data_IF_625890255048
#
_entry.id   IF_625890255048
#
_cell.length_a   1.000
_cell.length_b   1.000
_cell.length_c   1.000
_cell.angle_alpha   90.00
_cell.angle_beta   90.00
_cell.angle_gamma   90.00
#
_symmetry.space_group_name_H-M   'P 1'
#
loop_
_entity.id
_entity.type
_entity.pdbx_description
1 polymer ?
#
# COMPACT_ATOMS: atom_id res chain seq x y z
N UNK A 1 -18.28 0.65 0.79
CA UNK A 1 -16.96 -0.32 0.80
C UNK A 1 -16.03 0.88 0.48
N UNK A 2 -14.83 -0.03 1.33
CA UNK A 2 -13.38 1.31 1.20
C UNK A 2 -13.13 1.16 0.27
N UNK A 3 -13.01 2.21 -0.61
CA UNK A 3 -13.00 2.47 -2.33
C UNK A 3 -11.27 2.30 -2.29
N UNK A 4 -10.88 2.86 -0.89
CA UNK A 4 -8.95 3.20 -0.73
C UNK A 4 -9.18 2.22 0.41
N UNK A 5 -7.69 1.19 0.11
CA UNK A 5 -7.10 0.47 0.62
C UNK A 5 -5.76 0.44 0.74
N UNK A 6 -4.98 -0.27 2.20
CA UNK A 6 -4.00 -0.59 1.81
C UNK A 6 -3.69 -1.89 2.04
N UNK A 7 -2.49 -2.82 1.33
CA UNK A 7 -2.20 -4.20 1.78
C UNK A 7 -0.87 -4.18 1.90
N UNK A 8 -0.26 -4.94 3.10
CA UNK A 8 1.36 -5.53 3.41
C UNK A 8 2.01 -6.23 2.66
N UNK A 9 2.75 -6.51 1.69
CA UNK A 9 3.21 -7.26 1.13
C UNK A 9 4.71 -7.49 1.86
N UNK A 10 5.01 -8.79 1.59
CA UNK A 10 6.64 -9.38 1.34
C UNK A 10 7.35 -9.31 0.15
N UNK A 11 8.55 -9.01 -0.16
CA UNK A 11 9.19 -8.59 -1.25
C UNK A 11 10.71 -9.11 -1.17
N UNK A 12 11.11 -10.18 -2.04
CA UNK A 12 12.05 -10.61 -1.88
C UNK A 12 12.69 -9.70 -2.87
N UNK A 13 14.24 -9.30 -2.48
CA UNK A 13 15.28 -8.31 -3.89
C UNK A 13 16.25 -10.05 -4.25
N UNK A 14 15.96 -9.96 -5.64
CA UNK A 14 16.76 -11.13 -5.96
C UNK A 14 16.74 -12.51 -5.34
N UNK A 15 17.70 -13.32 -4.77
CA UNK A 15 17.75 -14.31 -4.47
C UNK A 15 18.43 -14.50 -2.89
N UNK A 16 17.96 -13.20 -1.81
CA UNK A 16 18.45 -12.63 -0.78
C UNK A 16 17.18 -13.45 0.11
N UNK A 17 16.82 -14.39 0.86
CA UNK A 17 15.99 -14.95 1.98
C UNK A 17 15.28 -14.01 2.83
N UNK A 18 15.88 -12.36 2.73
CA UNK A 18 15.71 -11.36 3.51
C UNK A 18 13.97 -10.82 2.23
N UNK A 19 13.02 -10.82 3.29
CA UNK A 19 12.07 -10.45 2.85
C UNK A 19 11.73 -8.70 3.28
N UNK A 20 11.30 -7.63 2.55
CA UNK A 20 11.10 -6.41 2.77
C UNK A 20 9.52 -5.77 2.87
N UNK A 21 9.18 -5.20 3.92
CA UNK A 21 7.90 -4.99 3.61
C UNK A 21 7.60 -3.99 2.79
N UNK A 22 7.00 -4.16 1.63
CA UNK A 22 6.11 -3.02 0.90
C UNK A 22 4.28 -3.19 0.50
N UNK A 23 3.82 -1.70 1.49
CA UNK A 23 2.32 -1.39 1.17
C UNK A 23 1.74 -0.97 -0.10
N UNK A 24 1.03 -2.18 -0.58
CA UNK A 24 0.68 -1.75 -2.07
C UNK A 24 -0.85 -0.91 -2.05
N UNK A 25 -0.96 0.38 -2.37
CA UNK A 25 -2.32 0.69 -2.06
C UNK A 25 -3.04 0.53 -3.45
N UNK A 26 -4.31 0.20 -3.04
CA UNK A 26 -5.42 -0.15 -4.25
C UNK A 26 -6.48 1.13 -4.00
N UNK A 27 -7.04 1.25 -4.73
CA UNK A 27 -8.09 2.15 -5.63
C UNK A 27 -9.32 1.56 -6.15
N UNK A 28 -10.39 1.10 -6.12
CA UNK A 28 -11.39 0.53 -6.33
C UNK A 28 -11.14 -0.87 -6.72
N UNK A 29 -9.77 -1.42 -6.30
CA UNK A 29 -9.38 -2.67 -6.52
C UNK A 29 -8.27 -2.90 -7.43
N UNK A 30 -7.78 -1.87 -7.69
CA UNK A 30 -6.99 -1.45 -8.98
C UNK A 30 -5.71 -1.16 -7.88
N UNK A 31 -4.84 -1.80 -8.23
CA UNK A 31 -3.11 -1.14 -7.37
C UNK A 31 -3.21 -0.04 -8.09
N UNK A 32 -2.73 1.00 -7.35
CA UNK A 32 -2.30 2.27 -7.79
C UNK A 32 -0.97 2.59 -7.85
N UNK A 33 -0.21 2.55 -6.47
CA UNK A 33 1.16 2.77 -6.09
C UNK A 33 1.28 1.83 -4.97
N UNK A 34 2.54 1.74 -4.81
CA UNK A 34 3.37 1.08 -3.73
C UNK A 34 4.53 1.65 -2.91
N UNK A 35 4.54 1.55 -1.45
CA UNK A 35 5.63 2.38 -0.56
C UNK A 35 6.24 1.60 0.38
N UNK A 36 7.14 2.31 0.76
CA UNK A 36 7.96 0.94 1.79
C UNK A 36 7.95 1.31 3.11
N UNK A 37 7.11 2.35 3.47
CA UNK A 37 6.86 2.89 5.09
C UNK A 37 4.93 2.25 5.07
N UNK A 38 4.84 2.20 6.39
CA UNK A 38 3.71 1.76 6.69
C UNK A 38 2.60 3.62 7.27
N UNK A 39 3.78 4.04 7.65
CA UNK A 39 3.25 5.52 8.07
C UNK A 39 2.26 6.20 6.81
N UNK A 40 3.44 6.04 5.83
CA UNK A 40 2.90 6.60 4.17
C UNK A 40 2.16 6.08 3.66
N UNK A 41 2.03 5.03 3.72
CA UNK A 41 0.74 3.48 3.46
C UNK A 41 -0.61 4.60 4.17
N UNK A 42 -0.36 4.95 5.25
CA UNK A 42 -1.75 5.52 6.32
C UNK A 42 -1.77 6.43 5.58
N UNK A 43 -1.02 7.39 5.62
CA UNK A 43 -1.08 9.14 5.00
C UNK A 43 -1.68 9.26 4.12
N UNK A 44 -1.66 8.10 2.76
CA UNK A 44 -1.92 7.94 1.64
C UNK A 44 -3.20 7.65 1.63
N UNK A 45 -3.56 7.08 1.99
CA UNK A 45 -5.23 6.31 2.07
C UNK A 45 -5.66 6.95 2.96
N UNK A 46 -6.09 7.73 3.87
CA UNK A 46 -6.41 8.27 5.34
C UNK A 46 -7.10 9.69 3.59
N UNK A 47 -6.01 10.34 3.14
CA UNK A 47 -6.10 11.54 2.16
C UNK A 47 -7.10 10.88 1.48
N UNK A 48 -6.87 10.09 0.50
CA UNK A 48 -7.64 9.45 -0.24
C UNK A 48 -8.85 9.00 0.02
N UNK A 49 -9.04 8.57 1.09
CA UNK A 49 -10.35 8.28 1.68
C UNK A 49 -11.36 9.67 1.99
N UNK A 50 -10.80 10.56 2.11
CA UNK A 50 -11.30 11.73 2.24
C UNK A 50 -12.12 12.84 1.26
N UNK A 51 -10.80 12.63 0.28
CA UNK A 51 -11.45 12.69 -1.21
C UNK A 51 -12.03 12.13 -2.04
N UNK A 52 -12.27 10.82 -1.35
CA UNK A 52 -13.09 9.99 -2.26
C UNK A 52 -14.57 9.40 -1.78
N UNK A 53 -14.92 10.36 -0.60
CA UNK A 53 -16.29 10.33 0.24
C UNK A 53 -17.44 10.29 -0.61
#
# INVERSE_FOLDING_TARGET
MERVKYNKVEVSHGNIAKKFPVYEIYLDGVIVTKVSSENEALEMVSRWQEIYK
#
